data_IF_890786932114
#
_entry.id   IF_890786932114
#
_cell.length_a   1.000
_cell.length_b   1.000
_cell.length_c   1.000
_cell.angle_alpha   90.00
_cell.angle_beta   90.00
_cell.angle_gamma   90.00
#
_symmetry.space_group_name_H-M   'P 1'
#
loop_
_entity.id
_entity.type
_entity.pdbx_description
1 polymer ?
#
# COMPACT_ATOMS: atom_id res chain seq x y z
N UNK A 1 10.66 -14.39 17.80
CA UNK A 1 9.67 -13.49 17.10
C UNK A 1 9.65 -12.36 16.81
N UNK A 2 9.78 -11.83 15.41
CA UNK A 2 9.73 -10.14 15.49
C UNK A 2 8.13 -10.02 15.87
N UNK A 3 7.55 -9.24 16.75
CA UNK A 3 6.36 -8.48 16.70
C UNK A 3 5.78 -7.26 15.84
N UNK A 4 4.29 -7.44 15.76
CA UNK A 4 3.97 -6.44 14.16
C UNK A 4 4.04 -4.79 14.89
N UNK A 5 4.57 -5.00 15.75
CA UNK A 5 5.47 -3.30 16.34
C UNK A 5 6.54 -3.36 15.89
N UNK A 6 7.55 -4.06 16.27
CA UNK A 6 8.72 -4.47 15.38
C UNK A 6 8.66 -3.85 13.81
N UNK A 7 7.90 -4.73 13.53
CA UNK A 7 7.31 -5.10 12.34
C UNK A 7 7.36 -3.32 11.17
N UNK A 8 6.51 -3.32 11.83
CA UNK A 8 6.33 -1.60 11.60
C UNK A 8 7.06 -0.60 11.91
N UNK A 9 7.90 -0.39 12.85
CA UNK A 9 9.08 0.19 12.76
C UNK A 9 10.10 -0.35 11.51
N UNK A 10 10.46 -1.40 11.40
CA UNK A 10 11.26 -1.78 10.57
C UNK A 10 10.67 -1.05 8.80
N UNK A 11 9.50 -1.32 8.83
CA UNK A 11 8.70 -1.00 7.38
C UNK A 11 9.03 0.36 7.45
N UNK A 12 9.04 1.37 8.29
CA UNK A 12 9.21 2.54 8.19
C UNK A 12 10.86 3.19 8.09
N UNK A 13 11.41 2.04 8.44
CA UNK A 13 12.74 2.07 8.09
C UNK A 13 13.06 1.71 6.63
N UNK A 14 12.57 0.49 6.07
CA UNK A 14 12.74 0.80 4.93
C UNK A 14 11.89 1.73 4.05
N UNK A 15 11.00 2.14 4.04
CA UNK A 15 10.96 2.67 3.68
C UNK A 15 11.27 4.52 3.44
N UNK A 16 12.08 4.64 4.42
CA UNK A 16 13.04 5.89 4.01
C UNK A 16 13.97 5.71 4.06
N UNK A 17 14.75 4.32 3.53
CA UNK A 17 15.32 4.09 2.61
C UNK A 17 15.34 3.66 1.54
N UNK A 18 14.13 3.47 0.90
CA UNK A 18 13.33 3.64 -0.16
C UNK A 18 13.61 5.27 -1.07
N UNK A 19 12.94 5.78 -0.22
CA UNK A 19 12.37 7.18 -0.74
C UNK A 19 13.89 8.21 -0.37
N UNK A 20 15.01 7.15 -0.18
CA UNK A 20 16.40 8.47 -0.23
C UNK A 20 17.22 7.64 -1.82
N UNK A 21 16.81 6.43 -1.57
CA UNK A 21 17.34 5.34 -3.07
C UNK A 21 16.86 5.89 -4.17
N UNK A 22 15.45 5.74 -4.09
CA UNK A 22 14.63 5.42 -5.23
C UNK A 22 13.42 6.62 -4.93
N UNK A 23 13.87 8.00 -4.85
CA UNK A 23 12.99 9.04 -4.61
C UNK A 23 11.47 9.45 -5.47
N UNK A 24 11.74 9.06 -6.99
CA UNK A 24 10.86 8.89 -7.85
C UNK A 24 9.87 7.24 -7.55
N UNK A 25 10.05 6.73 -6.92
CA UNK A 25 9.47 5.59 -6.47
C UNK A 25 8.57 6.15 -5.64
N UNK A 26 9.17 6.03 -4.73
CA UNK A 26 8.64 6.33 -3.36
C UNK A 26 7.52 7.57 -3.75
N UNK A 27 7.59 8.63 -4.43
CA UNK A 27 6.71 9.74 -4.76
C UNK A 27 5.53 8.89 -5.22
N UNK A 28 5.60 8.12 -6.50
CA UNK A 28 4.27 7.64 -7.11
C UNK A 28 4.07 6.46 -5.88
N UNK A 29 4.52 5.91 -4.68
CA UNK A 29 3.55 5.16 -3.48
C UNK A 29 3.01 6.44 -2.88
N UNK A 30 3.56 7.31 -3.00
CA UNK A 30 2.79 8.76 -1.86
C UNK A 30 1.80 9.20 -3.35
N UNK A 31 1.66 8.90 -4.33
CA UNK A 31 0.46 9.36 -4.90
C UNK A 31 -0.41 8.52 -5.11
N UNK A 32 -0.61 7.61 -5.15
CA UNK A 32 -1.23 6.28 -5.38
C UNK A 32 -2.24 6.02 -3.83
N UNK A 33 -1.34 6.48 -2.61
CA UNK A 33 -1.71 5.62 -1.45
C UNK A 33 -2.36 7.35 -1.09
N UNK A 34 -2.46 8.45 -1.56
CA UNK A 34 -3.21 9.73 -1.43
C UNK A 34 -4.65 9.44 -2.47
N UNK A 35 -4.20 9.31 -3.70
CA UNK A 35 -5.40 8.91 -4.41
C UNK A 35 -6.05 8.13 -3.75
N UNK A 36 -6.01 7.20 -3.53
CA UNK A 36 -6.58 5.69 -2.81
C UNK A 36 -7.76 6.34 -1.50
N UNK A 37 -7.08 7.19 -0.58
CA UNK A 37 -7.21 8.11 0.29
C UNK A 37 -8.78 9.17 0.08
N UNK A 38 -8.42 9.86 -1.23
CA UNK A 38 -8.94 10.89 -1.57
C UNK A 38 -10.26 9.94 -2.51
N UNK A 39 -10.30 8.95 -3.08
CA UNK A 39 -11.51 8.11 -3.82
C UNK A 39 -12.28 7.34 -2.25
N UNK A 40 -11.99 7.23 -0.98
CA UNK A 40 -12.40 6.84 -0.21
C UNK A 40 -12.04 5.29 -0.47
N UNK A 41 -11.39 4.66 -1.10
CA UNK A 41 -11.05 3.67 -1.53
C UNK A 41 -10.13 2.56 0.04
N UNK A 42 -10.80 1.38 -0.15
CA UNK A 42 -9.96 0.45 1.31
C UNK A 42 -8.37 0.26 0.57
N UNK A 43 -7.88 0.18 1.31
CA UNK A 43 -5.88 0.08 1.15
C UNK A 43 -6.09 -0.99 1.22
N UNK A 44 -7.10 -1.94 1.71
CA UNK A 44 -6.97 -3.54 1.16
C UNK A 44 -6.85 -3.86 -0.16
N UNK A 45 -7.64 -3.11 -0.70
CA UNK A 45 -7.80 -3.20 -2.62
C UNK A 45 -6.96 -2.65 -3.08
N UNK A 46 -6.12 -1.72 -2.62
CA UNK A 46 -4.84 -1.17 -3.41
C UNK A 46 -3.70 -2.56 -3.37
N UNK A 47 -3.69 -2.81 -2.02
CA UNK A 47 -2.73 -3.70 -1.96
C UNK A 47 -3.09 -5.18 -2.24
N UNK A 48 -3.90 -5.65 -2.74
CA UNK A 48 -4.59 -7.04 -3.54
C UNK A 48 -4.09 -6.26 -5.07
N UNK A 49 -4.43 -5.09 -5.31
CA UNK A 49 -4.31 -4.83 -6.95
C UNK A 49 -2.52 -4.69 -6.92
N UNK A 50 -1.92 -4.41 -6.07
CA UNK A 50 -0.40 -4.10 -5.82
C UNK A 50 0.39 -5.50 -6.24
N UNK A 51 -0.27 -6.48 -5.12
CA UNK A 51 0.81 -7.95 -4.75
C UNK A 51 0.11 -8.84 -5.01
N UNK A 52 -1.39 -8.96 -5.42
CA UNK A 52 -2.37 -10.16 -5.83
C UNK A 52 -2.15 -10.21 -7.29
N UNK A 53 -1.85 -11.71 -7.48
CA UNK A 53 -2.38 -11.84 -8.59
C UNK A 53 -3.45 -13.14 -9.43
N UNK A 54 -4.66 -12.87 -7.81
CA UNK A 54 -5.59 -13.99 -7.86
C UNK A 54 -6.91 -12.71 -8.12
N UNK A 55 -7.31 -12.87 -9.70
CA UNK A 55 -8.26 -12.10 -10.08
C UNK A 55 -10.00 -12.07 -9.01
N UNK A 56 -9.97 -13.47 -8.58
CA UNK A 56 -11.28 -13.88 -7.98
C UNK A 56 -11.21 -12.40 -6.59
N UNK A 57 -10.27 -12.73 -6.00
CA UNK A 57 -9.84 -11.84 -4.36
C UNK A 57 -10.20 -10.82 -4.62
N UNK A 58 -9.45 -10.17 -6.01
CA UNK A 58 -9.41 -8.92 -6.28
C UNK A 58 -11.15 -7.79 -6.45
N UNK A 59 -11.54 -8.99 -7.84
CA UNK A 59 -12.71 -9.02 -7.86
C UNK A 59 -14.15 -8.93 -6.68
N UNK A 60 -13.91 -9.54 -5.66
CA UNK A 60 -14.49 -10.07 -4.40
C UNK A 60 -14.45 -8.72 -3.59
N UNK A 61 -13.34 -7.83 -3.97
CA UNK A 61 -12.65 -7.15 -2.95
C UNK A 61 -13.29 -5.40 -3.46
N UNK A 62 -13.55 -4.99 -4.38
CA UNK A 62 -13.57 -4.59 -5.54
C UNK A 62 -15.12 -3.33 -5.25
N UNK A 63 -14.67 -2.36 -4.40
CA UNK A 63 -15.59 -1.44 -4.13
C UNK A 63 -16.60 -1.48 -5.36
N UNK A 64 -17.88 -1.48 -4.80
CA UNK A 64 -19.28 -1.45 -5.17
C UNK A 64 -19.97 -0.07 -5.05
N UNK A 65 -19.56 1.02 -4.57
CA UNK A 65 -20.24 2.18 -4.12
C UNK A 65 -19.48 3.23 -5.06
N UNK A 66 -18.49 3.22 -5.68
CA UNK A 66 -17.69 4.16 -6.64
C UNK A 66 -17.90 3.62 -8.17
N UNK A 67 -18.52 4.66 -9.26
CA UNK A 67 -18.61 4.38 -10.51
C UNK A 67 -17.62 3.88 -11.15
N UNK A 68 -18.20 2.44 -12.24
CA UNK A 68 -17.31 2.03 -12.60
C UNK A 68 -16.43 2.16 -13.37
N UNK A 69 -16.59 3.85 -14.10
CA UNK A 69 -15.71 4.73 -15.14
C UNK A 69 -14.52 4.87 -14.03
N UNK A 70 -14.88 5.60 -12.91
CA UNK A 70 -13.97 6.25 -11.79
C UNK A 70 -13.26 4.90 -11.41
N UNK A 71 -13.53 3.79 -10.97
CA UNK A 71 -12.14 2.65 -10.31
C UNK A 71 -11.74 2.17 -11.26
N UNK A 72 -11.86 2.23 -12.60
CA UNK A 72 -11.36 1.36 -13.87
C UNK A 72 -9.85 2.88 -14.13
N UNK A 73 -10.41 3.75 -14.01
CA UNK A 73 -9.57 4.80 -14.00
C UNK A 73 -8.41 4.76 -12.66
N UNK A 74 -8.85 4.38 -12.03
CA UNK A 74 -7.85 4.26 -10.56
C UNK A 74 -6.90 3.31 -10.45
N UNK A 75 -7.58 1.91 -11.32
CA UNK A 75 -6.77 0.76 -11.35
C UNK A 75 -5.57 1.17 -12.84
N UNK A 76 -6.39 1.95 -13.44
CA UNK A 76 -5.32 2.29 -14.39
C UNK A 76 -3.66 2.85 -13.95
N UNK A 77 -4.12 3.68 -12.93
CA UNK A 77 -3.35 4.28 -12.48
C UNK A 77 -2.28 3.21 -11.14
N UNK A 78 -2.96 2.40 -10.99
CA UNK A 78 -2.04 1.41 -10.19
C UNK A 78 -1.62 0.72 -11.33
N UNK A 79 -2.35 0.59 -11.93
CA UNK A 79 -1.05 -0.13 -13.19
C UNK A 79 0.21 0.36 -13.72
N UNK A 80 0.02 2.14 -13.76
CA UNK A 80 1.40 2.85 -14.21
C UNK A 80 2.42 2.96 -13.10
N UNK A 81 1.97 2.84 -11.90
CA UNK A 81 3.04 2.66 -10.54
C UNK A 81 3.55 0.93 -10.95
N UNK A 82 2.86 0.02 -10.63
CA UNK A 82 3.39 -1.39 -11.08
C UNK A 82 4.46 -1.69 -12.59
N UNK A 83 4.30 -0.77 -13.80
CA UNK A 83 4.83 -0.64 -14.30
C UNK A 83 6.24 -0.13 -14.12
N UNK A 84 6.55 0.52 -13.32
CA UNK A 84 8.05 1.12 -12.79
C UNK A 84 8.84 0.12 -12.90
N UNK A 85 10.43 0.11 -13.46
CA UNK A 85 10.84 -0.56 -12.98
C UNK A 85 11.97 -1.01 -11.53
N UNK A 86 11.48 -0.17 -11.11
CA UNK A 86 12.29 0.01 -9.61
C UNK A 86 10.79 -0.41 -8.42
N UNK A 87 9.48 -1.07 -9.36
CA UNK A 87 8.28 -1.33 -8.13
C UNK A 87 8.77 -2.89 -8.12
N UNK A 88 9.89 -3.69 -8.33
CA UNK A 88 10.42 -4.66 -7.71
C UNK A 88 10.88 -4.43 -6.64
N UNK A 89 11.90 -3.69 -6.20
CA UNK A 89 12.24 -3.75 -5.13
C UNK A 89 11.28 -2.79 -3.87
N UNK A 90 10.35 -2.43 -4.17
CA UNK A 90 8.98 -2.16 -2.89
C UNK A 90 8.48 -3.43 -2.96
N UNK A 91 8.05 -3.75 -4.09
CA UNK A 91 7.34 -5.32 -4.02
C UNK A 91 7.93 -6.52 -3.14
N UNK A 92 9.66 -6.61 -3.39
CA UNK A 92 10.74 -7.51 -2.72
C UNK A 92 10.51 -7.03 -1.39
N UNK A 93 10.39 -5.71 -0.88
CA UNK A 93 10.66 -4.93 0.88
C UNK A 93 9.32 -5.42 1.28
N UNK A 94 7.98 -5.48 0.47
CA UNK A 94 6.67 -5.65 1.33
C UNK A 94 6.67 -7.21 1.68
N UNK A 95 6.92 -8.48 0.95
CA UNK A 95 6.71 -9.57 0.93
C UNK A 95 7.80 -10.03 2.27
N UNK A 96 8.65 -9.10 2.77
CA UNK A 96 9.38 -9.64 4.20
C UNK A 96 8.40 -9.61 5.11
N UNK A 97 7.74 -8.64 5.23
CA UNK A 97 6.80 -8.51 6.40
C UNK A 97 5.47 -9.38 6.73
N UNK A 98 4.83 -9.90 7.61
CA UNK A 98 4.16 -11.10 7.53
C UNK A 98 2.62 -10.70 8.47
N UNK A 99 3.41 -9.86 9.91
CA UNK A 99 2.49 -9.41 10.59
C UNK A 99 1.70 -7.92 10.22
N UNK A 100 2.21 -7.81 9.31
CA UNK A 100 1.83 -6.02 8.77
C UNK A 100 0.62 -5.94 7.60
N UNK A 101 -0.47 -5.57 7.56
CA UNK A 101 -1.52 -5.26 6.89
C UNK A 101 -1.15 -4.16 5.89
N UNK A 102 -1.56 -3.92 4.65
CA UNK A 102 -1.56 -3.08 3.88
C UNK A 102 -1.92 -1.69 4.27
N UNK A 103 -3.18 -1.69 4.85
CA UNK A 103 -3.15 -0.24 5.37
C UNK A 103 -2.40 0.35 5.94
N UNK A 104 -1.56 -0.48 6.80
CA UNK A 104 -0.85 0.48 7.47
C UNK A 104 0.60 0.58 6.87
N UNK A 105 0.96 0.00 6.11
CA UNK A 105 2.11 0.05 5.13
C UNK A 105 1.89 1.60 4.24
N UNK A 106 0.44 1.64 3.73
CA UNK A 106 0.34 2.96 2.48
C UNK A 106 -0.34 4.25 4.10
N UNK A 107 -0.46 4.14 5.14
CA UNK A 107 -0.40 5.14 5.61
C UNK A 107 0.97 5.30 6.23
N UNK A 108 1.93 4.67 6.52
CA UNK A 108 3.35 4.75 6.75
C UNK A 108 3.65 5.68 5.76
N UNK A 109 3.97 5.33 4.09
CA UNK A 109 3.97 6.14 3.57
C UNK A 109 3.69 7.52 2.77
N UNK A 110 1.94 8.14 3.80
CA UNK A 110 1.53 8.66 4.22
C UNK A 110 2.26 9.76 5.26
N UNK A 111 2.96 9.09 5.79
CA UNK A 111 3.67 10.22 7.04
C UNK A 111 3.01 9.56 8.04
N UNK A 112 2.47 8.33 8.55
CA UNK A 112 1.56 8.43 9.01
C UNK A 112 2.94 6.96 10.50
N UNK A 113 3.14 7.40 11.97
CA UNK A 113 4.09 6.80 13.26
C UNK A 113 3.11 5.11 12.96
N UNK A 114 4.65 4.52 12.99
CA UNK A 114 3.95 3.24 13.52
C UNK A 114 3.34 2.73 14.53
N UNK A 115 2.92 3.59 15.79
CA UNK A 115 2.64 3.68 16.92
C UNK A 115 0.94 3.99 16.61
N UNK A 116 0.85 4.91 15.66
CA UNK A 116 -0.37 5.60 15.19
C UNK A 116 -1.29 4.54 14.76
N UNK A 117 -0.29 3.92 13.69
CA UNK A 117 -1.42 2.81 12.70
C UNK A 117 -1.17 1.29 13.54
N UNK A 118 -0.75 0.82 14.28
CA UNK A 118 -0.96 0.07 15.00
C UNK A 118 -1.94 -0.08 15.72
N UNK A 119 -2.43 1.01 16.75
CA UNK A 119 -3.57 1.45 17.39
C UNK A 119 -4.63 1.70 16.82
N UNK A 120 -4.45 2.46 15.43
CA UNK A 120 -5.78 2.23 14.65
C UNK A 120 -6.63 1.25 14.06
N UNK A 121 -5.19 -0.01 13.97
CA UNK A 121 -5.82 -0.66 13.41
C UNK A 121 -6.51 -2.10 14.13
N UNK A 122 -6.34 -1.64 15.25
CA UNK A 122 -6.85 -2.80 16.28
C UNK A 122 -8.18 -2.46 17.15
N UNK A 123 -8.92 -1.73 15.71
CA UNK A 123 -10.43 -0.99 15.69
C UNK A 123 -10.98 -2.39 15.16
N UNK A 124 -11.36 -3.59 15.97
CA UNK A 124 -12.44 -4.45 15.81
C UNK A 124 -13.47 -4.18 15.43
#
# INVERSE_FOLDING_TARGET
>A
MINEMEELNQVKLDLKKLRNKFPNMYEKLEYIASLTRQLSIHYKYLGLLMFSDNREIIQNKRPTLIRDSVLKLYEQEVKKVKKDSNFVIFKDMMLKFQNVNYSQIFLIILGAEPSFVFKNTIIK
#
